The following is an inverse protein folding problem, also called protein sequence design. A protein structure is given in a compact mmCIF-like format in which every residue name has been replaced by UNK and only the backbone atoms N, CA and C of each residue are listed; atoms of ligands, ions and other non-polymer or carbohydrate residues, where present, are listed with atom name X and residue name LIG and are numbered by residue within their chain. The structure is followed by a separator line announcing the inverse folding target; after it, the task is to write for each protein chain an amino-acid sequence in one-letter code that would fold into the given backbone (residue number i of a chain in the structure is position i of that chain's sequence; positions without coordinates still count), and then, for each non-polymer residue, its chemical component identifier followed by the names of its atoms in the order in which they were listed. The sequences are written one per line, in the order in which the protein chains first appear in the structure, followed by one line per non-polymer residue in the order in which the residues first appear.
data_IF_380309303260
#
_entry.id   IF_380309303260
#
_cell.length_a   1.000
_cell.length_b   1.000
_cell.length_c   1.000
_cell.angle_alpha   90.00
_cell.angle_beta   90.00
_cell.angle_gamma   90.00
#
_symmetry.space_group_name_H-M   'P 1'
#
loop_
_entity.id
_entity.type
_entity.pdbx_description
1 polymer ?
#
# COMPACT_ATOMS: atom_id res chain seq x y z
N UNK A 1 14.43 -14.03 10.89
CA UNK A 1 13.20 -14.06 11.42
C UNK A 1 12.51 -14.30 9.75
N UNK A 2 11.28 -15.18 10.60
CA UNK A 2 10.40 -15.26 9.19
C UNK A 2 10.02 -13.84 8.74
N UNK A 3 9.88 -13.40 7.39
CA UNK A 3 9.16 -12.86 6.75
C UNK A 3 7.91 -12.33 6.94
N UNK A 4 7.07 -11.19 7.70
CA UNK A 4 5.95 -11.04 7.83
C UNK A 4 5.16 -11.64 6.85
N UNK A 5 3.91 -11.61 6.57
CA UNK A 5 3.14 -12.12 5.61
C UNK A 5 2.52 -10.57 5.43
N UNK A 6 1.68 -10.15 3.89
CA UNK A 6 1.13 -9.44 3.56
C UNK A 6 -0.22 -8.78 4.77
N UNK A 7 -0.90 -9.89 5.20
CA UNK A 7 -1.64 -9.65 6.32
C UNK A 7 -1.23 -9.66 7.79
N UNK A 8 -0.38 -9.71 8.16
CA UNK A 8 0.61 -9.10 9.58
C UNK A 8 0.93 -8.16 9.40
N UNK A 9 1.63 -7.63 8.23
CA UNK A 9 1.71 -6.57 7.77
C UNK A 9 0.70 -5.35 8.04
N UNK A 10 -0.44 -5.59 7.17
CA UNK A 10 -1.73 -5.10 7.00
C UNK A 10 -2.21 -5.18 8.56
N UNK A 11 -2.26 -5.95 9.30
CA UNK A 11 -2.84 -6.04 10.89
C UNK A 11 -1.99 -4.99 11.77
N UNK A 12 -1.17 -4.58 11.85
CA UNK A 12 0.05 -3.75 12.83
C UNK A 12 0.09 -2.43 11.99
N UNK A 13 -0.21 -2.40 10.72
CA UNK A 13 -0.11 -1.24 9.67
C UNK A 13 -1.67 -0.44 10.34
N UNK A 14 -2.44 -1.36 10.18
CA UNK A 14 -4.33 -0.82 10.24
C UNK A 14 -4.10 -0.86 11.64
N UNK A 15 -3.68 -1.23 12.69
CA UNK A 15 -3.63 -0.61 14.13
C UNK A 15 -3.07 0.13 14.82
N UNK A 16 -2.11 0.85 13.96
CA UNK A 16 -1.43 2.32 13.78
C UNK A 16 -2.61 3.29 13.19
N UNK A 17 -3.09 2.79 11.91
CA UNK A 17 -4.26 3.81 11.21
C UNK A 17 -5.07 4.31 12.01
N UNK A 18 -5.82 3.01 13.02
CA UNK A 18 -6.85 3.61 13.56
C UNK A 18 -6.36 4.26 15.00
N UNK A 19 -5.57 4.37 15.51
CA UNK A 19 -4.99 4.74 16.75
C UNK A 19 -5.08 6.71 16.03
N UNK A 20 -3.91 6.71 15.13
CA UNK A 20 -4.20 8.26 14.39
C UNK A 20 -5.14 8.65 14.27
N UNK A 21 -6.16 7.92 13.69
CA UNK A 21 -7.40 8.10 13.29
C UNK A 21 -8.37 8.88 14.40
N UNK A 22 -8.23 8.09 15.02
CA UNK A 22 -8.94 8.76 16.77
C UNK A 22 -8.34 9.79 17.09
N UNK A 23 -6.89 9.83 17.32
CA UNK A 23 -5.73 11.24 17.83
C UNK A 23 -6.32 12.45 17.02
N UNK A 24 -6.13 12.17 15.64
CA UNK A 24 -6.20 13.40 14.56
C UNK A 24 -7.75 13.63 13.95
N UNK A 25 -8.50 13.12 14.34
CA UNK A 25 -10.32 13.00 14.23
C UNK A 25 -10.17 12.98 13.19
N UNK A 26 -9.73 12.35 12.34
CA UNK A 26 -9.80 12.29 10.91
C UNK A 26 -10.68 11.30 9.77
N UNK A 27 -10.74 11.08 8.64
CA UNK A 27 -10.90 10.19 7.72
C UNK A 27 -10.16 8.78 7.94
N UNK A 28 -10.55 7.66 7.75
CA UNK A 28 -9.44 6.32 7.93
C UNK A 28 -8.63 7.09 6.57
N UNK A 29 -9.38 7.12 5.84
CA UNK A 29 -8.30 7.74 4.66
C UNK A 29 -7.49 8.58 5.00
N UNK A 30 -7.58 9.74 5.30
CA UNK A 30 -6.25 10.34 5.90
C UNK A 30 -5.54 10.54 6.63
N UNK A 31 -5.80 9.47 7.88
CA UNK A 31 -5.41 8.63 8.87
C UNK A 31 -4.02 7.44 8.09
N UNK A 32 -4.34 7.42 7.58
CA UNK A 32 -3.45 6.00 6.31
C UNK A 32 -2.86 6.47 5.86
N UNK A 33 -2.89 7.66 5.52
CA UNK A 33 -2.20 8.82 4.79
C UNK A 33 -0.74 9.21 5.16
N UNK A 34 -1.28 9.58 6.71
CA UNK A 34 -0.52 9.96 7.47
C UNK A 34 0.44 9.16 8.06
N UNK A 35 -0.09 7.77 8.17
CA UNK A 35 0.55 6.71 8.71
C UNK A 35 1.36 6.05 7.63
N UNK A 36 1.39 5.94 6.63
CA UNK A 36 2.28 5.50 5.20
C UNK A 36 3.40 6.77 5.61
N UNK A 37 3.49 7.88 5.59
CA UNK A 37 4.48 9.04 5.99
C UNK A 37 5.16 8.53 7.02
N UNK A 38 4.44 8.23 8.35
CA UNK A 38 5.36 8.24 9.53
C UNK A 38 5.84 6.53 9.39
N UNK A 39 5.87 6.08 8.67
CA UNK A 39 6.34 4.58 8.65
C UNK A 39 7.37 4.69 7.87
N UNK A 40 7.30 5.45 6.55
CA UNK A 40 8.37 5.84 5.79
C UNK A 40 9.51 6.46 6.63
N UNK A 41 9.20 7.93 7.04
CA UNK A 41 10.37 8.40 7.74
C UNK A 41 10.79 7.65 9.12
N UNK A 42 10.10 6.64 9.50
CA UNK A 42 10.21 6.15 11.25
C UNK A 42 10.36 6.73 11.85
N UNK A 43 8.68 7.79 12.01
CA UNK A 43 9.21 9.02 12.88
C UNK A 43 7.61 9.81 12.63
N UNK A 44 7.10 9.88 13.81
CA UNK A 44 5.59 9.98 14.56
C UNK A 44 5.49 11.42 14.02
N UNK A 45 4.94 12.17 13.14
CA UNK A 45 5.36 13.46 13.13
C UNK A 45 3.76 13.99 14.20
N UNK A 46 4.30 15.01 14.43
CA UNK A 46 3.34 15.89 16.16
C UNK A 46 3.32 17.46 15.15
N UNK A 47 1.59 17.69 15.42
CA UNK A 47 1.27 19.22 14.69
C UNK A 47 0.71 19.90 15.79
N UNK A 48 0.72 20.91 16.62
CA UNK A 48 -0.02 21.56 17.28
C UNK A 48 -0.02 20.43 18.88
N UNK A 49 0.88 19.65 19.00
CA UNK A 49 0.87 19.02 19.99
C UNK A 49 -0.62 17.51 19.93
N UNK A 50 -0.71 17.34 18.84
CA UNK A 50 -1.13 16.16 18.38
C UNK A 50 -0.32 15.45 17.25
N UNK A 51 -0.10 13.76 17.36
CA UNK A 51 -1.00 12.87 18.88
C UNK A 51 -0.27 13.29 19.78
N UNK A 52 -0.64 13.47 20.99
CA UNK A 52 0.25 13.00 22.18
C UNK A 52 1.08 12.47 22.69
N UNK A 53 1.74 13.11 23.37
CA UNK A 53 3.12 12.10 23.68
C UNK A 53 2.95 10.35 23.80
N UNK A 54 1.64 9.86 24.18
CA UNK A 54 1.63 8.66 24.76
C UNK A 54 0.92 7.76 23.70
N UNK A 55 0.49 8.37 22.77
CA UNK A 55 0.26 7.87 21.74
C UNK A 55 1.27 7.90 20.75
N UNK A 56 1.90 9.00 20.86
CA UNK A 56 3.59 8.84 19.52
C UNK A 56 4.22 7.29 20.06
N UNK A 57 4.27 7.64 21.49
CA UNK A 57 5.17 6.32 21.44
C UNK A 57 4.88 4.64 21.58
N UNK A 58 3.23 4.65 21.82
CA UNK A 58 2.40 3.73 21.33
C UNK A 58 2.79 3.03 19.43
N UNK A 59 2.22 4.42 18.99
CA UNK A 59 2.85 4.50 17.52
C UNK A 59 4.00 3.94 17.22
N UNK A 60 4.80 4.29 17.89
CA UNK A 60 6.58 3.83 17.45
C UNK A 60 6.32 2.60 18.07
N UNK A 61 5.98 1.65 18.58
CA UNK A 61 6.12 0.69 19.53
C UNK A 61 5.47 -0.28 18.23
N UNK A 62 4.71 0.21 17.36
CA UNK A 62 4.23 -0.58 16.40
C UNK A 62 5.04 -0.27 15.46
N UNK A 63 5.42 1.10 14.89
CA UNK A 63 6.44 0.43 13.66
C UNK A 63 7.81 0.20 13.86
N UNK A 64 8.13 0.17 15.38
CA UNK A 64 9.55 -1.32 15.46
C UNK A 64 9.32 -2.99 15.18
N UNK A 65 7.78 -3.24 15.23
CA UNK A 65 7.15 -4.88 14.85
C UNK A 65 7.14 -4.57 13.12
N UNK A 66 6.83 -3.50 12.54
CA UNK A 66 6.80 -3.68 11.29
C UNK A 66 7.89 -3.41 10.26
N UNK A 67 8.06 -4.87 9.56
CA UNK A 67 9.04 -5.49 8.94
C UNK A 67 8.85 -4.99 7.41
N UNK A 68 8.77 -3.83 7.32
CA UNK A 68 9.14 -3.16 5.73
C UNK A 68 10.18 -3.09 5.23
N UNK A 69 11.55 -2.67 5.81
CA UNK A 69 12.53 -3.02 4.46
C UNK A 69 12.72 -4.64 4.29
N UNK A 70 12.63 -5.66 4.82
CA UNK A 70 12.42 -6.84 4.34
C UNK A 70 11.27 -7.43 3.64
N UNK A 71 9.74 -6.82 3.44
CA UNK A 71 8.84 -6.89 2.69
C UNK A 71 9.43 -6.53 1.28
N UNK A 72 8.84 -7.74 0.26
CA UNK A 72 8.92 -7.98 -0.94
C UNK A 72 7.74 -7.17 -1.73
N UNK A 73 8.35 -6.28 -3.13
CA UNK A 73 7.24 -5.20 -3.30
C UNK A 73 5.81 -5.60 -3.61
N UNK A 74 5.74 -7.59 -3.89
CA UNK A 74 4.21 -7.82 -3.91
C UNK A 74 3.70 -7.80 -2.42
N UNK A 75 4.16 -8.02 -1.41
CA UNK A 75 4.08 -8.02 -0.51
C UNK A 75 3.31 -6.54 0.56
N UNK A 76 3.93 -5.61 0.36
CA UNK A 76 4.03 -4.45 0.17
C UNK A 76 2.64 -3.82 -0.81
N UNK A 77 2.60 -4.15 -1.89
CA UNK A 77 1.42 -3.93 -2.38
C UNK A 77 0.19 -4.07 -2.42
N UNK A 78 0.21 -5.64 -1.29
CA UNK A 78 -1.00 -6.08 -1.40
C UNK A 78 -0.95 -5.69 0.25
N UNK A 79 -0.62 -5.32 1.14
CA UNK A 79 -0.70 -4.43 2.25
C UNK A 79 -1.51 -2.91 2.09
N UNK A 80 -0.89 -2.15 0.96
CA UNK A 80 -1.70 -1.17 0.39
C UNK A 80 -3.05 -1.70 -0.23
N UNK A 81 -3.48 -2.23 -0.77
CA UNK A 81 -4.25 -2.76 -1.29
C UNK A 81 -5.41 -3.27 -0.08
N UNK A 82 -5.15 -3.83 0.73
CA UNK A 82 -5.67 -4.69 2.12
C UNK A 82 -6.31 -2.84 3.23
N UNK A 83 -5.45 -2.10 2.73
CA UNK A 83 -5.92 -0.82 3.76
C UNK A 83 -7.00 0.19 2.52
N UNK A 84 -6.50 -0.05 1.31
CA UNK A 84 -7.46 0.87 0.33
C UNK A 84 -9.06 0.08 0.57
N UNK A 85 -9.02 -2.01 0.56
CA UNK A 85 -10.12 -1.94 0.51
C UNK A 85 -11.21 -1.85 2.23
N UNK A 86 -10.20 -1.15 3.13
CA UNK A 86 -10.71 -0.63 4.42
C UNK A 86 -11.31 0.41 4.10
N UNK A 87 -10.31 1.48 3.41
CA UNK A 87 -11.22 2.85 3.26
C UNK A 87 -12.34 2.77 1.65
N UNK A 88 -12.46 1.97 1.41
CA UNK A 88 -13.53 1.79 0.59
C UNK A 88 -14.31 1.46 1.34
N UNK A 89 -14.48 0.40 2.24
CA UNK A 89 -15.69 -0.19 3.30
C UNK A 89 -16.26 0.57 4.25
N UNK A 90 -15.02 1.50 5.11
CA UNK A 90 -15.28 2.92 5.95
C UNK A 90 -15.86 4.36 5.10
N UNK A 91 -15.23 4.53 3.89
CA UNK A 91 -15.58 6.01 3.92
C UNK A 91 -16.30 6.12 2.19
N UNK A 92 -17.19 4.74 2.17
CA UNK A 92 -17.89 4.56 1.09
C UNK A 92 -17.89 5.32 -0.33
N UNK A 93 -16.57 4.57 -0.70
CA UNK A 93 -15.99 5.58 -2.24
C UNK A 93 -17.10 4.84 -2.81
N UNK A 94 -17.53 6.27 -4.25
CA UNK A 94 -18.07 6.00 -5.36
C UNK A 94 -17.34 4.52 -5.67
N UNK A 95 -17.98 4.24 -7.04
CA UNK A 95 -17.53 2.79 -7.84
C UNK A 95 -16.29 3.24 -8.77
N UNK A 96 -16.33 4.62 -9.27
CA UNK A 96 -15.76 5.09 -10.46
C UNK A 96 -14.25 5.34 -9.91
N UNK A 97 -13.93 5.46 -8.58
CA UNK A 97 -12.79 5.90 -7.45
C UNK A 97 -12.37 4.47 -6.86
N UNK A 98 -13.23 3.61 -7.20
CA UNK A 98 -12.79 2.37 -6.35
C UNK A 98 -11.11 1.58 -6.90
N UNK A 99 -10.16 1.09 -6.12
CA UNK A 99 -9.06 0.53 -6.94
C UNK A 99 -10.01 -0.80 -8.02
N UNK A 100 -8.96 -0.87 -8.90
CA UNK A 100 -8.86 -2.15 -10.05
C UNK A 100 -8.13 -3.30 -8.82
N UNK A 101 -9.37 -4.66 -9.01
CA UNK A 101 -8.69 -5.41 -8.22
C UNK A 101 -7.60 -6.37 -8.34
N UNK A 102 -6.59 -7.27 -7.50
CA UNK A 102 -5.95 -7.76 -8.75
C UNK A 102 -6.43 -9.14 -9.41
N UNK A 103 -7.34 -9.35 -9.44
CA UNK A 103 -7.71 -10.56 -10.29
C UNK A 103 -7.86 -9.63 -11.88
N UNK A 104 -8.24 -8.28 -12.10
CA UNK A 104 -7.87 -7.86 -13.35
C UNK A 104 -6.78 -7.53 -13.46
N UNK A 105 -5.85 -7.08 -12.53
CA UNK A 105 -4.39 -6.89 -12.69
C UNK A 105 -3.69 -7.93 -13.44
N UNK A 106 -4.00 -9.32 -12.79
CA UNK A 106 -3.26 -10.54 -13.32
C UNK A 106 -3.50 -10.83 -14.49
N UNK A 107 -4.95 -10.56 -14.80
CA UNK A 107 -5.76 -10.94 -16.36
C UNK A 107 -4.90 -9.69 -17.65
N UNK A 108 -4.71 -8.58 -17.14
CA UNK A 108 -3.88 -7.42 -17.51
C UNK A 108 -2.80 -7.66 -17.94
N UNK A 109 -1.54 -8.37 -16.80
CA UNK A 109 -0.39 -8.64 -16.89
C UNK A 109 -0.22 -9.95 -17.65
N UNK A 110 -1.17 -10.99 -17.69
CA UNK A 110 -1.04 -11.71 -18.76
C UNK A 110 -1.22 -11.51 -20.08
N UNK A 111 -2.23 -11.05 -20.79
CA UNK A 111 -2.60 -10.34 -21.75
C UNK A 111 -1.39 -9.61 -22.71
N UNK A 112 -0.97 -8.62 -21.59
CA UNK A 112 0.57 -8.05 -22.15
C UNK A 112 1.41 -9.08 -22.31
N UNK A 113 1.19 -10.09 -21.37
CA UNK A 113 2.62 -11.15 -21.85
C UNK A 113 2.37 -12.04 -23.20
N UNK A 114 0.73 -12.10 -23.61
CA UNK A 114 0.73 -12.96 -24.87
C UNK A 114 0.51 -11.94 -25.64
N UNK A 115 0.45 -10.80 -25.78
CA UNK A 115 0.48 -10.15 -27.02
C UNK A 115 1.91 -8.99 -27.29
N UNK A 116 2.36 -8.87 -26.61
CA UNK A 116 3.80 -8.24 -26.79
C UNK A 116 4.99 -9.17 -26.57
N UNK A 117 6.05 -9.16 -27.09
CA UNK A 117 7.63 -9.53 -26.73
C UNK A 117 7.97 -9.12 -25.61
N UNK A 118 8.54 -9.09 -24.32
CA UNK A 118 9.31 -8.39 -23.64
C UNK A 118 10.59 -8.43 -23.24
N UNK A 119 11.29 -8.38 -24.73
CA UNK A 119 12.65 -8.80 -24.50
C UNK A 119 13.88 -7.63 -24.67
N UNK A 120 13.42 -6.51 -24.45
CA UNK A 120 13.86 -5.41 -24.64
C UNK A 120 13.87 -4.14 -23.18
N UNK A 121 14.17 -2.95 -22.71
CA UNK A 121 13.48 -2.62 -21.92
C UNK A 121 12.12 -2.00 -22.70
N UNK A 122 10.90 -1.55 -21.91
CA UNK A 122 9.60 -0.80 -22.22
C UNK A 122 9.45 0.04 -21.17
N UNK A 123 8.08 0.72 -21.59
CA UNK A 123 7.66 1.48 -20.99
C UNK A 123 5.93 0.98 -20.63
N UNK A 124 5.79 1.85 -19.59
CA UNK A 124 3.78 1.29 -19.44
C UNK A 124 3.41 3.13 -18.91
N UNK A 125 2.29 3.23 -19.46
CA UNK A 125 1.60 4.63 -19.06
C UNK A 125 0.13 4.16 -18.96
N UNK A 126 -0.32 4.63 -17.54
CA UNK A 126 -1.72 4.53 -17.33
C UNK A 126 -2.12 6.08 -17.36
N UNK A 127 -2.82 6.69 -17.94
CA UNK A 127 -3.16 7.65 -17.65
C UNK A 127 -4.58 8.33 -16.93
N UNK A 128 -4.87 7.38 -15.95
CA UNK A 128 -5.93 7.36 -15.15
C UNK A 128 -5.73 5.91 -14.14
N UNK A 129 -4.21 6.42 -13.62
CA UNK A 129 -3.84 5.70 -12.51
C UNK A 129 -4.43 5.31 -11.57
N UNK A 130 -5.09 5.98 -10.67
CA UNK A 130 -6.12 5.80 -9.88
C UNK A 130 -4.66 5.75 -8.14
N UNK A 131 -5.43 4.36 -7.23
CA UNK A 131 -4.25 4.15 -6.54
C UNK A 131 -3.29 3.11 -7.13
N UNK A 132 -3.24 2.96 -8.77
CA UNK A 132 -2.15 2.33 -8.91
C UNK A 132 -2.21 1.02 -9.02
N UNK A 133 -2.69 0.22 -7.85
CA UNK A 133 -2.88 -1.02 -7.43
C UNK A 133 -2.75 -1.65 -8.98
N UNK A 134 -3.48 -1.40 -10.28
CA UNK A 134 -3.71 -2.09 -11.63
C UNK A 134 -1.73 -2.13 -12.50
N UNK A 135 -1.77 -0.87 -12.57
CA UNK A 135 -0.33 -0.43 -13.03
C UNK A 135 1.04 -1.20 -11.57
N UNK A 136 0.94 -1.39 -10.49
CA UNK A 136 2.19 -2.00 -9.86
C UNK A 136 1.40 -3.56 -9.76
N UNK A 137 0.53 -3.99 -10.11
CA UNK A 137 0.09 -5.65 -10.38
C UNK A 137 0.52 -6.03 -11.79
N UNK A 138 0.69 -5.21 -12.67
CA UNK A 138 1.40 -5.31 -13.77
C UNK A 138 2.76 -5.68 -14.20
N UNK A 139 3.57 -3.99 -13.45
CA UNK A 139 4.87 -3.87 -12.83
C UNK A 139 5.51 -5.40 -12.38
N UNK A 140 4.86 -5.44 -11.19
CA UNK A 140 5.12 -6.82 -10.86
C UNK A 140 5.34 -8.01 -11.32
N UNK A 141 4.40 -8.46 -11.84
CA UNK A 141 3.90 -9.47 -12.63
C UNK A 141 5.25 -9.84 -14.21
N UNK A 142 5.19 -8.73 -14.72
CA UNK A 142 6.00 -8.52 -15.93
C UNK A 142 7.43 -8.71 -14.90
N UNK A 143 8.08 -7.87 -14.29
CA UNK A 143 9.20 -7.97 -13.95
C UNK A 143 9.65 -9.44 -13.30
N UNK A 144 8.53 -10.53 -12.79
CA UNK A 144 8.33 -11.62 -12.56
C UNK A 144 9.14 -12.22 -13.88
N UNK A 145 8.20 -12.17 -15.01
CA UNK A 145 8.00 -13.26 -16.34
C UNK A 145 8.97 -12.48 -16.96
N UNK A 146 9.88 -11.49 -16.51
CA UNK A 146 10.81 -10.79 -17.70
C UNK A 146 11.73 -9.88 -17.02
N UNK A 147 13.16 -10.50 -17.31
CA UNK A 147 14.65 -9.56 -16.69
C UNK A 147 14.59 -8.49 -17.62
N UNK A 148 13.59 -7.66 -18.46
CA UNK A 148 14.10 -6.65 -19.07
C UNK A 148 13.77 -5.37 -18.15
N UNK A 149 14.51 -4.15 -17.67
CA UNK A 149 14.15 -3.36 -17.31
C UNK A 149 12.53 -2.91 -17.83
N UNK A 150 12.32 -2.21 -16.95
CA UNK A 150 10.66 -1.22 -17.08
C UNK A 150 11.25 0.35 -17.02
#
# INVERSE_FOLDING_TARGET
MAQQTPQQLFQLFDQGTEILQSALRSSYLDAMLENIENVIDNEVQVEDEVPDPATVKKLQEIYQQLDIANADAEALRQLVQLSFLKVIRKDAIQANHQMTPDTIGFLMAFLIEKVTKINRSYSIFDPAVGTANLLTTVINQLQKASKEPI
#
